data_IF_065165429657
#
_entry.id   IF_065165429657
#
_cell.length_a   1.000
_cell.length_b   1.000
_cell.length_c   1.000
_cell.angle_alpha   90.00
_cell.angle_beta   90.00
_cell.angle_gamma   90.00
#
_symmetry.space_group_name_H-M   'P 1'
#
loop_
_entity.id
_entity.type
_entity.pdbx_description
1 polymer ?
#
# COMPACT_ATOMS: atom_id res chain seq x y z
N UNK A 1 -2.58 13.23 -32.48
CA UNK A 1 -2.08 14.23 -31.67
C UNK A 1 -1.26 13.83 -30.55
N UNK A 2 0.02 13.99 -30.90
CA UNK A 2 1.03 13.52 -30.17
C UNK A 2 2.23 14.48 -30.01
N UNK A 3 1.91 15.68 -30.77
CA UNK A 3 3.02 16.44 -30.97
C UNK A 3 3.18 17.74 -29.71
N UNK A 4 1.78 18.41 -29.37
CA UNK A 4 1.64 19.93 -28.56
C UNK A 4 2.75 19.49 -27.55
N UNK A 5 2.67 18.33 -26.64
CA UNK A 5 3.17 18.27 -25.25
C UNK A 5 4.73 18.52 -25.54
N UNK A 6 5.60 17.84 -26.42
CA UNK A 6 7.08 17.96 -26.42
C UNK A 6 7.30 19.26 -26.98
N UNK A 7 7.35 19.99 -27.81
CA UNK A 7 7.02 21.04 -28.04
C UNK A 7 6.77 22.64 -26.86
N UNK A 8 6.43 22.12 -26.15
CA UNK A 8 5.98 23.29 -24.40
C UNK A 8 7.12 22.75 -23.80
N UNK A 9 7.40 21.48 -23.80
CA UNK A 9 8.76 21.02 -22.64
C UNK A 9 10.04 21.65 -23.45
N UNK A 10 9.83 21.54 -24.72
CA UNK A 10 11.33 21.95 -25.01
C UNK A 10 11.76 23.30 -25.15
N UNK A 11 10.48 24.46 -25.57
CA UNK A 11 10.84 25.73 -25.25
C UNK A 11 10.94 26.32 -23.96
N UNK A 12 10.36 25.25 -22.93
CA UNK A 12 10.33 25.59 -21.50
C UNK A 12 12.06 25.28 -21.04
N UNK A 13 12.96 24.54 -21.62
CA UNK A 13 14.41 24.04 -21.00
C UNK A 13 14.88 25.10 -21.43
N UNK A 14 14.61 25.78 -22.83
CA UNK A 14 15.53 26.72 -23.75
C UNK A 14 15.78 28.42 -23.12
N UNK A 15 15.22 28.90 -21.99
CA UNK A 15 14.77 29.88 -21.59
C UNK A 15 15.82 29.73 -19.96
N UNK A 16 16.69 30.81 -19.79
CA UNK A 16 17.21 31.09 -18.44
C UNK A 16 16.87 31.28 -17.13
N UNK A 17 15.07 31.05 -17.26
CA UNK A 17 13.91 31.00 -16.44
C UNK A 17 13.97 29.40 -16.10
N UNK A 18 14.55 28.40 -16.80
CA UNK A 18 13.85 27.29 -16.70
C UNK A 18 14.76 26.41 -15.32
N UNK A 19 15.86 26.80 -14.95
CA UNK A 19 16.13 26.86 -13.65
C UNK A 19 15.38 26.72 -12.57
N UNK A 20 14.66 27.31 -12.08
CA UNK A 20 14.00 27.30 -11.25
C UNK A 20 12.79 26.21 -11.21
N UNK A 21 12.68 26.11 -12.45
CA UNK A 21 10.94 24.72 -12.60
C UNK A 21 11.40 23.39 -12.86
N UNK A 22 12.83 23.26 -12.95
CA UNK A 22 13.50 22.08 -13.02
C UNK A 22 12.86 20.89 -11.91
N UNK A 23 12.99 21.81 -10.64
CA UNK A 23 12.88 20.75 -9.16
C UNK A 23 11.51 20.16 -9.17
N UNK A 24 10.24 21.58 -9.66
CA UNK A 24 8.96 21.44 -9.55
C UNK A 24 8.36 20.17 -10.80
N UNK A 25 9.42 20.10 -11.98
CA UNK A 25 9.20 19.20 -13.02
C UNK A 25 9.22 17.59 -12.64
N UNK A 26 10.70 17.81 -11.98
CA UNK A 26 11.08 16.43 -11.23
C UNK A 26 9.95 16.18 -10.45
N UNK A 27 9.16 16.83 -9.43
CA UNK A 27 8.82 16.67 -8.48
C UNK A 27 7.17 16.18 -8.72
N UNK A 28 6.76 16.78 -10.04
CA UNK A 28 5.64 16.28 -10.59
C UNK A 28 5.48 15.00 -11.46
N UNK A 29 6.54 15.17 -11.65
CA UNK A 29 6.67 13.26 -12.35
C UNK A 29 7.05 12.26 -11.40
N UNK A 30 7.64 12.60 -10.86
CA UNK A 30 7.95 11.48 -9.37
C UNK A 30 6.34 11.14 -8.95
N UNK A 31 5.71 12.77 -8.15
CA UNK A 31 4.02 12.89 -7.74
C UNK A 31 3.15 11.79 -8.71
N UNK A 32 3.17 11.77 -9.96
CA UNK A 32 2.89 10.81 -10.57
C UNK A 32 3.05 9.65 -11.37
N UNK A 33 3.99 9.40 -11.21
CA UNK A 33 4.99 7.88 -10.76
C UNK A 33 4.27 7.29 -9.47
N UNK A 34 4.37 8.04 -8.52
CA UNK A 34 3.75 7.06 -7.31
C UNK A 34 1.74 7.04 -7.12
N UNK A 35 1.37 8.20 -7.77
CA UNK A 35 -0.03 8.01 -7.47
C UNK A 35 -0.21 6.97 -9.11
N UNK A 36 0.12 6.71 -10.13
CA UNK A 36 -0.22 5.45 -10.75
C UNK A 36 -0.12 4.10 -10.50
N UNK A 37 0.86 3.93 -9.60
CA UNK A 37 1.48 2.54 -8.91
C UNK A 37 0.69 2.34 -7.57
N UNK A 38 0.18 3.54 -6.69
CA UNK A 38 -0.78 3.40 -5.22
C UNK A 38 -1.37 2.50 -5.29
N UNK A 39 -1.01 1.64 -4.59
CA UNK A 39 -2.00 0.23 -4.14
C UNK A 39 -2.71 0.48 -2.62
N UNK A 40 -1.94 1.79 -1.70
CA UNK A 40 -2.17 1.85 -0.51
C UNK A 40 -3.30 2.03 -0.05
N UNK A 41 -4.00 3.31 -0.91
CA UNK A 41 -5.51 3.30 -0.60
C UNK A 41 -6.45 2.63 -0.82
N UNK A 42 -5.96 1.39 -1.38
CA UNK A 42 -7.02 0.33 -1.75
C UNK A 42 -6.96 -0.68 -0.02
N UNK A 43 -5.80 0.07 0.53
CA UNK A 43 -5.72 -1.57 2.35
C UNK A 43 -5.15 -0.68 3.31
N UNK A 44 -5.39 0.60 3.36
CA UNK A 44 -5.41 1.35 4.34
C UNK A 44 -6.60 1.89 4.75
N UNK A 45 -6.93 1.97 6.04
CA UNK A 45 -7.73 2.68 6.51
C UNK A 45 -7.85 3.86 6.70
N UNK A 46 -6.91 4.56 7.35
CA UNK A 46 -6.64 5.80 7.91
C UNK A 46 -5.04 6.22 7.37
N UNK A 47 -4.73 7.71 6.91
CA UNK A 47 -3.65 8.05 7.10
C UNK A 47 -3.22 8.84 8.32
N UNK A 48 -2.63 9.40 9.01
CA UNK A 48 -2.03 9.81 10.15
C UNK A 48 -0.76 10.88 9.66
N UNK A 49 -0.71 11.99 9.73
CA UNK A 49 0.13 12.76 9.97
C UNK A 49 0.71 13.04 11.06
N UNK A 50 2.01 13.06 11.41
CA UNK A 50 3.00 12.93 12.48
C UNK A 50 4.06 14.46 12.10
N UNK A 51 3.91 15.34 13.59
CA UNK A 51 5.52 15.93 13.61
C UNK A 51 6.22 15.04 14.48
N UNK A 52 5.80 14.15 15.15
CA UNK A 52 7.15 13.75 15.80
C UNK A 52 7.30 12.07 15.74
N UNK A 53 8.77 11.83 15.98
CA UNK A 53 8.90 10.18 16.12
C UNK A 53 8.54 9.47 16.84
N UNK A 54 7.46 9.75 17.65
CA UNK A 54 7.04 8.84 19.12
C UNK A 54 5.36 8.99 18.87
N UNK A 55 4.87 8.22 17.76
CA UNK A 55 4.03 7.96 17.48
C UNK A 55 3.40 6.40 18.19
N UNK A 56 2.46 6.22 18.84
CA UNK A 56 1.90 5.14 18.94
C UNK A 56 0.07 4.52 18.45
N UNK A 57 -0.25 3.84 17.84
CA UNK A 57 -1.52 3.81 17.46
C UNK A 57 -2.14 3.22 18.46
N UNK A 58 -3.47 3.05 18.11
CA UNK A 58 -4.50 2.51 19.38
C UNK A 58 -4.54 1.11 19.39
N UNK A 59 -3.95 0.75 20.87
CA UNK A 59 -3.68 -0.52 21.30
C UNK A 59 -5.05 -1.54 20.86
N UNK A 60 -6.15 -1.50 21.77
CA UNK A 60 -7.50 -1.86 22.03
C UNK A 60 -8.51 -2.04 21.40
N UNK A 61 -8.80 -3.09 20.97
CA UNK A 61 -10.07 -3.60 20.63
C UNK A 61 -10.36 -3.93 22.16
N UNK A 62 -11.50 -2.96 22.57
CA UNK A 62 -11.66 -3.67 23.87
C UNK A 62 -12.54 -5.13 23.64
N UNK A 63 -12.29 -6.00 24.70
CA UNK A 63 -12.51 -6.97 24.79
C UNK A 63 -13.97 -7.27 24.79
N UNK A 64 -14.82 -8.33 24.17
CA UNK A 64 -15.93 -8.44 24.10
C UNK A 64 -17.37 -8.54 25.27
N UNK A 65 -15.93 -9.00 26.57
CA UNK A 65 -16.80 -8.47 28.01
C UNK A 65 -16.86 -6.71 27.82
N UNK A 66 -15.74 -6.43 27.68
CA UNK A 66 -15.81 -4.28 27.92
C UNK A 66 -16.65 -4.01 26.88
N UNK A 67 -16.83 -4.38 25.46
CA UNK A 67 -17.92 -4.04 24.79
C UNK A 67 -19.38 -3.76 24.88
N UNK A 68 -19.72 -5.24 26.02
CA UNK A 68 -20.70 -5.33 26.27
C UNK A 68 -21.90 -4.15 26.86
N UNK A 69 -23.30 -4.26 25.81
CA UNK A 69 -23.89 -3.35 26.55
C UNK A 69 -24.50 -3.57 27.36
N UNK A 70 -24.73 -3.26 29.11
CA UNK A 70 -25.16 -3.61 30.29
C UNK A 70 -26.47 -2.71 30.36
N UNK A 71 -27.82 -3.62 30.71
CA UNK A 71 -28.81 -2.95 31.22
C UNK A 71 -28.47 -2.31 32.45
N UNK A 72 -28.79 -0.73 32.83
CA UNK A 72 -28.40 -0.16 33.57
C UNK A 72 -29.64 0.65 34.53
N UNK A 73 -29.71 0.13 35.89
CA UNK A 73 -30.91 0.80 36.68
C UNK A 73 -30.92 1.99 36.42
N UNK A 74 -32.16 3.04 36.98
CA UNK A 74 -32.14 4.32 37.08
C UNK A 74 -30.87 4.50 38.47
N UNK A 75 -30.60 5.77 38.03
CA UNK A 75 -29.11 5.96 38.74
C UNK A 75 -27.96 4.92 39.53
N UNK A 76 -27.81 4.14 38.41
CA UNK A 76 -26.74 3.10 38.64
C UNK A 76 -25.45 3.59 37.62
N UNK A 77 -24.31 3.16 38.46
CA UNK A 77 -22.98 4.01 37.04
C UNK A 77 -22.97 2.78 35.70
N UNK A 78 -22.77 3.69 34.94
CA UNK A 78 -22.66 3.62 33.75
C UNK A 78 -20.91 2.47 33.74
N UNK A 79 -21.21 1.24 32.91
CA UNK A 79 -19.83 1.07 32.58
C UNK A 79 -18.62 1.67 32.01
N UNK A 80 -17.60 1.87 32.63
CA UNK A 80 -17.11 2.41 30.85
C UNK A 80 -15.23 1.59 30.86
N UNK A 81 -15.43 1.74 29.23
CA UNK A 81 -14.65 0.96 28.10
C UNK A 81 -13.26 2.11 28.04
N UNK A 82 -12.42 1.60 28.85
CA UNK A 82 -11.01 2.38 28.35
C UNK A 82 -10.51 2.52 26.87
N UNK A 83 -10.12 3.40 26.32
CA UNK A 83 -9.00 3.10 25.12
C UNK A 83 -7.69 3.52 25.50
N UNK A 84 -7.02 2.25 25.06
CA UNK A 84 -5.57 2.29 25.48
C UNK A 84 -4.35 2.63 24.37
N UNK A 85 -3.67 3.44 24.15
CA UNK A 85 -2.66 2.87 23.37
C UNK A 85 -1.67 1.59 23.30
N UNK A 86 -1.28 1.28 21.79
CA UNK A 86 -0.20 0.23 21.96
C UNK A 86 1.36 0.96 23.21
N UNK A 87 2.02 -0.71 23.18
CA UNK A 87 2.83 -0.11 23.97
C UNK A 87 4.46 0.10 22.92
N UNK A 88 4.37 -0.84 22.03
CA UNK A 88 5.60 0.18 21.00
C UNK A 88 5.21 0.44 19.90
N UNK A 89 6.58 1.85 19.76
CA UNK A 89 6.14 2.95 19.17
C UNK A 89 6.09 2.09 17.62
N UNK A 90 5.62 2.89 16.73
CA UNK A 90 5.35 2.97 15.19
C UNK A 90 7.02 3.30 14.54
N UNK A 91 7.54 1.70 13.71
CA UNK A 91 8.32 2.42 12.85
C UNK A 91 8.68 2.59 11.93
N UNK A 92 8.93 3.55 11.71
CA UNK A 92 9.39 5.04 10.91
C UNK A 92 10.53 4.63 9.69
N UNK A 93 10.06 4.36 8.02
CA UNK A 93 11.57 4.00 7.62
C UNK A 93 11.65 5.52 6.54
N UNK A 94 12.51 6.01 6.75
CA UNK A 94 13.53 6.96 5.74
C UNK A 94 13.87 6.41 4.74
N UNK A 95 13.67 7.20 3.38
CA UNK A 95 13.55 6.20 2.17
C UNK A 95 13.87 8.09 1.67
N UNK A 96 14.97 7.36 0.66
CA UNK A 96 15.33 8.30 -0.50
C UNK A 96 16.06 8.21 -1.81
N UNK A 97 16.57 8.74 -2.65
CA UNK A 97 17.14 8.26 -3.53
C UNK A 97 17.74 9.82 -4.54
N UNK A 98 18.56 9.65 -4.70
CA UNK A 98 19.50 10.77 -5.30
C UNK A 98 19.56 10.65 -6.90
N UNK A 99 19.13 11.75 -7.44
CA UNK A 99 19.54 11.60 -8.93
C UNK A 99 20.22 12.38 -9.38
N UNK A 100 21.20 12.14 -10.31
CA UNK A 100 22.73 13.01 -10.66
C UNK A 100 22.43 13.14 -12.06
N UNK A 101 22.59 13.91 -12.75
CA UNK A 101 22.49 14.35 -14.11
C UNK A 101 23.34 15.45 -14.88
N UNK A 102 24.56 15.33 -15.92
CA UNK A 102 25.43 16.11 -16.28
C UNK A 102 24.35 17.13 -17.17
N UNK A 103 24.65 18.30 -17.12
CA UNK A 103 24.37 19.65 -18.25
C UNK A 103 24.03 18.74 -19.52
N UNK A 104 24.83 18.50 -19.76
CA UNK A 104 24.98 17.89 -20.77
C UNK A 104 23.90 16.90 -21.57
N UNK A 105 23.96 16.06 -20.69
CA UNK A 105 22.80 15.37 -20.81
C UNK A 105 21.17 15.92 -20.63
N UNK A 106 20.98 16.96 -19.78
CA UNK A 106 19.81 17.30 -19.59
C UNK A 106 19.68 18.41 -21.05
N UNK A 107 20.80 18.94 -21.75
CA UNK A 107 20.48 20.05 -22.80
C UNK A 107 20.53 18.97 -24.39
N UNK A 108 20.81 17.70 -24.20
CA UNK A 108 21.03 17.34 -25.40
C UNK A 108 20.48 15.77 -25.62
N UNK A 109 20.03 15.01 -24.44
CA UNK A 109 18.80 14.10 -24.30
C UNK A 109 17.66 14.60 -24.41
N UNK A 110 16.76 13.39 -25.07
CA UNK A 110 15.18 13.69 -24.84
C UNK A 110 14.44 13.57 -23.51
N UNK A 111 14.06 14.81 -23.10
CA UNK A 111 13.43 14.82 -22.12
C UNK A 111 12.33 13.63 -21.52
N UNK A 112 11.80 13.33 -22.64
CA UNK A 112 10.63 11.99 -22.57
C UNK A 112 11.15 10.81 -21.98
N UNK A 113 12.35 10.37 -21.79
CA UNK A 113 13.09 9.13 -21.43
C UNK A 113 13.37 10.07 -19.88
N UNK A 114 13.73 10.72 -19.89
CA UNK A 114 13.83 11.43 -18.66
C UNK A 114 13.08 11.59 -17.55
N UNK A 115 11.78 12.19 -18.18
CA UNK A 115 10.41 11.73 -17.54
C UNK A 115 9.88 10.15 -17.30
N UNK A 116 10.05 9.73 -18.06
CA UNK A 116 9.49 8.18 -17.98
C UNK A 116 10.38 7.58 -16.87
N UNK A 117 12.04 7.76 -16.66
CA UNK A 117 12.60 7.50 -15.39
C UNK A 117 12.26 8.10 -14.29
N UNK A 118 11.85 9.25 -14.16
CA UNK A 118 11.51 9.49 -12.81
C UNK A 118 10.40 9.19 -12.31
N UNK A 119 9.05 8.63 -13.43
CA UNK A 119 7.53 7.84 -12.98
C UNK A 119 8.22 6.84 -12.59
N UNK A 120 9.13 5.93 -13.07
CA UNK A 120 9.54 4.68 -12.75
C UNK A 120 10.24 4.70 -11.63
N UNK A 121 10.93 5.67 -11.23
CA UNK A 121 11.26 5.92 -9.70
C UNK A 121 10.04 6.37 -8.71
N UNK A 122 9.27 7.12 -9.14
CA UNK A 122 7.74 6.96 -8.09
C UNK A 122 6.88 5.98 -7.84
N UNK A 123 7.12 4.76 -9.10
CA UNK A 123 6.43 3.81 -9.39
C UNK A 123 7.20 2.97 -8.13
N UNK A 124 8.71 2.78 -8.04
CA UNK A 124 9.22 1.95 -7.21
C UNK A 124 9.29 2.32 -5.79
N UNK A 125 9.07 3.37 -5.66
CA UNK A 125 9.17 4.12 -3.95
C UNK A 125 7.06 3.98 -3.47
N UNK A 126 6.13 3.62 -4.46
CA UNK A 126 4.84 3.52 -3.43
C UNK A 126 4.98 2.01 -3.84
N UNK A 127 5.68 0.87 -4.59
CA UNK A 127 5.67 -0.42 -4.43
C UNK A 127 6.73 -0.74 -3.50
N UNK A 128 7.53 -0.18 -3.18
CA UNK A 128 8.00 -0.36 -1.79
C UNK A 128 7.44 0.06 -0.15
N UNK A 129 6.62 1.04 -0.39
CA UNK A 129 6.14 1.40 1.04
C UNK A 129 4.55 0.42 0.67
N UNK A 130 4.06 -0.11 -0.15
CA UNK A 130 2.93 -1.22 -0.43
C UNK A 130 3.75 -2.49 0.70
N UNK A 131 5.10 -2.91 -0.09
CA UNK A 131 5.39 -3.96 0.44
C UNK A 131 5.74 -3.97 1.99
N UNK A 132 6.16 -2.44 2.53
CA UNK A 132 6.35 -2.73 3.96
C UNK A 132 4.73 -2.39 4.62
N UNK A 133 3.61 -2.27 3.79
CA UNK A 133 2.49 -2.58 4.25
C UNK A 133 1.86 -3.55 4.18
N UNK A 134 2.39 -4.81 3.51
CA UNK A 134 1.87 -5.86 3.10
C UNK A 134 2.91 -6.96 4.70
N UNK A 135 4.33 -6.45 4.66
CA UNK A 135 5.22 -6.67 5.91
C UNK A 135 4.44 -6.54 6.87
N UNK A 136 3.51 -5.64 7.57
CA UNK A 136 2.84 -5.41 8.50
C UNK A 136 1.75 -6.00 8.95
N UNK A 137 1.23 -6.39 7.79
CA UNK A 137 -0.42 -7.11 7.98
C UNK A 137 -0.38 -8.47 8.09
N UNK A 138 1.39 -9.27 7.97
CA UNK A 138 1.33 -10.13 7.58
C UNK A 138 2.24 -10.56 9.17
N UNK A 139 3.11 -10.04 9.37
CA UNK A 139 3.77 -10.37 10.77
C UNK A 139 3.83 -9.33 11.96
N UNK A 140 3.12 -8.42 11.74
CA UNK A 140 2.57 -7.22 12.75
C UNK A 140 3.39 -5.82 12.68
N UNK A 141 3.23 -5.12 13.76
CA UNK A 141 4.13 -4.13 14.06
C UNK A 141 4.94 -4.28 15.08
N UNK A 142 5.24 -4.73 15.84
CA UNK A 142 6.06 -5.43 17.29
C UNK A 142 4.90 -5.29 18.32
N UNK A 143 3.96 -5.25 18.12
CA UNK A 143 2.87 -5.70 19.26
C UNK A 143 2.17 -6.80 19.16
N UNK A 144 2.76 -8.03 19.16
CA UNK A 144 2.37 -9.13 18.74
C UNK A 144 0.72 -9.44 18.30
N UNK A 145 0.84 -8.47 16.93
CA UNK A 145 -0.44 -8.34 16.18
C UNK A 145 -0.62 -9.24 15.24
N UNK A 146 0.35 -10.65 15.02
CA UNK A 146 0.79 -10.67 13.44
C UNK A 146 -0.49 -11.31 13.09
N UNK A 147 -0.97 -11.58 11.77
CA UNK A 147 -2.26 -12.35 10.94
C UNK A 147 -2.34 -13.72 11.78
N UNK A 148 -3.54 -13.85 11.68
CA UNK A 148 -3.96 -15.50 12.04
C UNK A 148 -3.80 -15.74 10.49
N UNK A 149 -2.89 -17.48 10.96
CA UNK A 149 -2.37 -18.40 9.61
C UNK A 149 -3.46 -19.33 9.85
N UNK A 150 -4.10 -19.84 8.23
CA UNK A 150 -5.27 -20.68 8.02
C UNK A 150 -4.14 -21.30 6.79
N UNK A 151 -3.65 -22.51 7.16
CA UNK A 151 -3.53 -23.69 6.61
C UNK A 151 -4.41 -23.78 5.20
N UNK A 152 -4.41 -24.21 4.81
CA UNK A 152 -4.76 -24.99 2.85
C UNK A 152 -5.09 -26.68 3.71
N UNK A 153 -6.17 -26.99 3.49
CA UNK A 153 -6.91 -28.80 3.59
C UNK A 153 -5.31 -29.56 2.40
N UNK A 154 -4.78 -29.15 1.74
CA UNK A 154 -3.89 -29.72 1.41
C UNK A 154 -2.78 -28.71 0.35
N UNK A 155 -1.11 -29.32 1.04
CA UNK A 155 -0.13 -28.29 0.80
C UNK A 155 -0.13 -28.32 -1.01
N UNK A 156 -0.38 -27.03 -1.72
CA UNK A 156 0.43 -27.02 -2.46
C UNK A 156 -1.22 -26.90 -3.86
N UNK A 157 -2.33 -26.97 -3.11
CA UNK A 157 -3.46 -27.08 -3.86
C UNK A 157 -4.64 -26.28 -3.05
N UNK A 158 -5.27 -25.38 -3.74
CA UNK A 158 -5.90 -24.02 -3.30
C UNK A 158 -7.21 -24.59 -3.63
N UNK A 159 -8.14 -24.81 -2.74
CA UNK A 159 -9.50 -25.07 -2.82
C UNK A 159 -10.46 -23.74 -2.90
N UNK A 160 -11.65 -24.06 -2.89
CA UNK A 160 -12.70 -23.07 -3.01
C UNK A 160 -12.97 -23.17 -1.13
N UNK A 161 -12.71 -24.21 -0.88
CA UNK A 161 -13.07 -24.38 1.06
C UNK A 161 -12.08 -23.55 1.83
N UNK A 162 -11.03 -23.43 1.19
CA UNK A 162 -10.05 -22.71 2.07
C UNK A 162 -10.25 -21.09 2.12
N UNK A 163 -10.58 -20.56 0.92
CA UNK A 163 -11.06 -19.41 0.91
C UNK A 163 -12.12 -19.23 1.69
N UNK A 164 -13.05 -19.99 1.77
CA UNK A 164 -14.41 -19.58 3.07
C UNK A 164 -13.77 -20.17 4.18
N UNK A 165 -12.66 -20.81 4.59
CA UNK A 165 -11.73 -20.45 6.26
C UNK A 165 -11.24 -19.32 5.98
N UNK A 166 -10.68 -18.98 5.06
CA UNK A 166 -10.12 -17.72 5.44
C UNK A 166 -11.29 -16.36 5.72
N UNK A 167 -12.66 -16.71 4.50
CA UNK A 167 -13.27 -15.45 5.20
C UNK A 167 -14.04 -15.86 6.52
N UNK A 168 -14.04 -17.04 6.64
CA UNK A 168 -14.88 -17.06 7.92
C UNK A 168 -13.83 -17.22 9.56
N UNK A 169 -12.78 -16.94 9.19
CA UNK A 169 -11.28 -16.27 10.27
C UNK A 169 -11.46 -15.23 10.99
N UNK A 170 -11.91 -14.41 9.58
CA UNK A 170 -12.08 -13.02 9.72
C UNK A 170 -13.38 -12.66 10.46
N UNK A 171 -14.06 -13.22 10.96
CA UNK A 171 -15.48 -13.10 12.06
C UNK A 171 -14.58 -11.70 12.94
N UNK A 172 -15.25 -11.14 13.58
CA UNK A 172 -16.50 -10.29 12.91
C UNK A 172 -16.15 -8.73 11.66
N UNK A 173 -14.86 -9.14 11.22
CA UNK A 173 -14.91 -7.94 10.12
C UNK A 173 -15.12 -8.62 8.84
N UNK A 174 -14.96 -8.09 7.66
CA UNK A 174 -15.93 -8.16 6.67
C UNK A 174 -14.76 -8.11 5.76
N UNK A 175 -14.39 -9.69 5.02
CA UNK A 175 -13.57 -9.63 3.46
C UNK A 175 -13.58 -8.80 2.74
N UNK A 176 -12.86 -7.81 2.05
CA UNK A 176 -13.46 -6.53 1.06
C UNK A 176 -12.30 -6.79 0.34
N UNK A 177 -10.76 -7.29 0.74
CA UNK A 177 -10.00 -6.93 0.15
C UNK A 177 -9.13 -8.26 0.09
N UNK A 178 -8.44 -8.62 -0.81
CA UNK A 178 -7.85 -10.32 -0.95
C UNK A 178 -6.50 -9.96 -1.38
N UNK A 179 -4.97 -10.07 -0.87
CA UNK A 179 -4.30 -9.67 -1.63
C UNK A 179 -3.23 -10.98 -2.04
N UNK A 180 -2.68 -10.90 -2.96
CA UNK A 180 -1.77 -12.56 -3.67
C UNK A 180 -1.06 -12.10 -4.27
N UNK A 181 -0.04 -13.19 -5.01
CA UNK A 181 0.91 -12.79 -6.10
C UNK A 181 0.15 -13.10 -7.84
N UNK A 182 0.87 -12.68 -8.37
CA UNK A 182 0.45 -13.14 -10.01
C UNK A 182 -0.35 -14.16 -9.97
N UNK A 183 0.79 -15.70 -9.51
CA UNK A 183 0.95 -17.39 -9.80
C UNK A 183 -0.03 -17.78 -8.63
N UNK A 184 -0.69 -16.76 -7.59
CA UNK A 184 -1.52 -17.49 -6.92
C UNK A 184 -3.00 -16.84 -7.25
N UNK A 185 -2.60 -15.76 -7.97
CA UNK A 185 -4.31 -15.10 -8.69
C UNK A 185 -4.81 -15.92 -9.32
N UNK A 186 -3.74 -16.58 -10.60
CA UNK A 186 -3.98 -17.65 -11.57
C UNK A 186 -4.49 -18.64 -10.75
N UNK A 187 -4.03 -19.55 -10.13
CA UNK A 187 -4.55 -20.13 -9.24
C UNK A 187 -5.76 -20.45 -8.76
N UNK A 188 -6.23 -19.28 -8.12
CA UNK A 188 -7.78 -18.62 -7.36
C UNK A 188 -8.89 -18.74 -8.84
N UNK A 189 -7.67 -18.11 -9.76
CA UNK A 189 -9.38 -17.46 -11.09
C UNK A 189 -9.60 -19.28 -11.61
N UNK A 190 -8.74 -19.99 -11.69
CA UNK A 190 -8.55 -21.49 -12.44
C UNK A 190 -9.68 -22.08 -11.33
N UNK A 191 -9.90 -22.08 -10.19
CA UNK A 191 -11.30 -23.00 -9.64
C UNK A 191 -12.64 -22.99 -9.93
N UNK A 192 -12.92 -24.17 -10.53
CA UNK A 192 -14.08 -24.55 -10.78
C UNK A 192 -15.60 -23.41 -11.04
N UNK A 193 -15.59 -22.73 -9.63
CA UNK A 193 -16.65 -22.19 -8.55
C UNK A 193 -16.28 -20.45 -9.32
N UNK A 194 -15.04 -20.37 -9.50
CA UNK A 194 -15.29 -19.11 -10.39
C UNK A 194 -14.92 -19.42 -12.41
N UNK A 195 -14.36 -20.25 -12.51
CA UNK A 195 -14.76 -20.40 -14.18
C UNK A 195 -15.59 -21.19 -14.75
N UNK A 196 -16.28 -21.32 -14.32
CA UNK A 196 -17.87 -21.55 -14.67
C UNK A 196 -18.92 -20.33 -15.31
N UNK A 197 -18.80 -20.11 -16.39
CA UNK A 197 -19.94 -19.12 -16.31
C UNK A 197 -21.49 -18.89 -16.00
N UNK A 198 -21.69 -19.73 -15.45
CA UNK A 198 -23.15 -20.02 -14.71
C UNK A 198 -23.37 -19.18 -13.67
N UNK A 199 -22.25 -19.63 -12.80
CA UNK A 199 -21.83 -19.73 -11.32
C UNK A 199 -21.57 -18.91 -10.92
N UNK A 200 -20.33 -18.37 -11.58
CA UNK A 200 -18.81 -17.90 -11.33
C UNK A 200 -18.58 -16.28 -12.33
N UNK A 201 -17.37 -15.96 -11.69
CA UNK A 201 -17.13 -14.90 -12.53
C UNK A 201 -16.91 -14.66 -13.78
N UNK A 202 -17.28 -14.29 -14.89
CA UNK A 202 -17.20 -14.03 -16.29
C UNK A 202 -15.95 -13.05 -16.96
N UNK A 203 -15.03 -13.80 -16.07
CA UNK A 203 -13.58 -13.11 -16.75
C UNK A 203 -13.11 -13.26 -17.89
N UNK A 204 -13.89 -14.49 -18.59
CA UNK A 204 -13.37 -14.96 -20.05
C UNK A 204 -14.14 -13.75 -21.30
N UNK A 205 -15.12 -13.13 -20.93
CA UNK A 205 -15.80 -12.08 -21.39
C UNK A 205 -15.82 -10.57 -21.44
N UNK A 206 -15.12 -10.22 -20.11
CA UNK A 206 -15.00 -8.89 -19.78
C UNK A 206 -12.96 -8.86 -19.36
N UNK A 207 -12.70 -9.64 -19.47
CA UNK A 207 -11.30 -9.47 -18.74
C UNK A 207 -10.86 -9.12 -17.03
N UNK A 208 -12.45 -8.63 -16.37
CA UNK A 208 -11.70 -8.04 -14.86
C UNK A 208 -12.38 -9.66 -14.39
N UNK A 209 -11.31 -9.85 -13.27
CA UNK A 209 -11.64 -10.93 -12.52
C UNK A 209 -12.70 -10.83 -11.06
N UNK A 210 -13.31 -9.86 -11.26
CA UNK A 210 -14.55 -9.75 -10.74
C UNK A 210 -14.14 -9.48 -9.29
N UNK A 211 -15.36 -9.49 -8.28
CA UNK A 211 -15.17 -9.78 -6.81
C UNK A 211 -15.41 -11.30 -6.13
N UNK A 212 -14.54 -11.81 -6.09
CA UNK A 212 -14.57 -13.57 -5.37
C UNK A 212 -14.94 -12.89 -3.85
N UNK A 213 -15.94 -13.74 -3.10
CA UNK A 213 -16.68 -13.73 -2.15
C UNK A 213 -16.87 -11.79 -1.68
N UNK A 214 -17.59 -11.12 -2.53
CA UNK A 214 -16.95 -9.98 -2.30
C UNK A 214 -16.10 -8.83 -2.23
N UNK A 215 -14.83 -9.44 -2.20
CA UNK A 215 -13.56 -8.85 -2.24
C UNK A 215 -13.07 -8.78 -3.61
N UNK A 216 -12.50 -7.27 -3.52
CA UNK A 216 -11.24 -6.98 -4.80
C UNK A 216 -10.09 -7.41 -4.57
N UNK A 217 -9.41 -8.25 -5.71
CA UNK A 217 -8.54 -8.58 -5.70
C UNK A 217 -7.21 -7.83 -6.33
N UNK A 218 -6.21 -7.96 -5.32
CA UNK A 218 -5.32 -6.94 -5.05
C UNK A 218 -3.96 -8.07 -5.80
N UNK A 219 -3.05 -7.41 -6.72
CA UNK A 219 -2.23 -8.57 -7.47
C UNK A 219 -1.07 -7.62 -6.85
N UNK A 220 -0.12 -7.95 -6.52
CA UNK A 220 1.38 -7.73 -5.95
C UNK A 220 2.39 -8.73 -5.75
N UNK A 221 3.68 -8.38 -6.40
CA UNK A 221 5.07 -9.54 -5.89
C UNK A 221 5.45 -9.57 -4.92
N UNK A 222 4.97 -8.32 -3.89
CA UNK A 222 5.53 -8.00 -2.29
C UNK A 222 4.72 -9.41 -1.77
N UNK A 223 4.04 -10.40 -1.90
CA UNK A 223 3.32 -11.40 -1.20
C UNK A 223 4.09 -12.60 -2.13
N UNK A 224 4.21 -13.85 -0.93
CA UNK A 224 5.07 -14.66 -1.19
C UNK A 224 3.97 -15.59 -2.09
N UNK A 225 4.55 -16.40 -2.97
CA UNK A 225 3.63 -17.63 -4.28
C UNK A 225 3.75 -18.55 -2.94
N UNK A 226 2.15 -18.77 -3.17
CA UNK A 226 1.08 -19.87 -2.64
C UNK A 226 0.81 -19.24 -0.92
N UNK A 227 0.63 -17.50 -0.90
CA UNK A 227 0.12 -16.79 -0.04
C UNK A 227 -1.03 -16.01 -0.67
N UNK A 228 -2.30 -15.93 0.53
CA UNK A 228 -3.07 -14.75 0.45
C UNK A 228 -3.32 -14.24 1.37
N UNK A 229 -3.49 -13.11 1.68
CA UNK A 229 -3.74 -12.14 2.53
C UNK A 229 -5.55 -11.75 1.89
N UNK A 230 -5.92 -12.12 3.24
CA UNK A 230 -7.06 -10.86 3.17
C UNK A 230 -7.43 -10.34 4.47
N UNK A 231 -8.09 -9.38 3.96
CA UNK A 231 -8.36 -8.15 4.92
C UNK A 231 -9.41 -7.21 4.83
N UNK A 232 -9.98 -6.88 5.94
CA UNK A 232 -10.80 -5.30 5.86
C UNK A 232 -10.36 -4.15 5.78
N UNK A 233 -10.49 -3.91 5.22
CA UNK A 233 -9.31 -2.50 4.51
C UNK A 233 -9.93 -1.40 5.37
N UNK A 234 -11.54 -1.18 5.50
CA UNK A 234 -11.50 -0.26 6.64
C UNK A 234 -11.35 -0.03 8.06
N UNK A 235 -10.58 -1.35 8.44
CA UNK A 235 -10.09 -1.46 9.84
C UNK A 235 -8.52 -1.98 10.15
N UNK A 236 -7.81 -2.86 8.95
CA UNK A 236 -6.52 -3.82 9.26
C UNK A 236 -5.49 -2.55 9.06
N UNK A 237 -5.88 -1.09 8.58
CA UNK A 237 -3.92 -1.00 8.66
C UNK A 237 -4.25 0.89 8.57
N UNK A 238 -3.37 1.38 9.57
CA UNK A 238 -3.16 2.82 9.54
C UNK A 238 -1.71 2.80 8.91
N UNK A 239 -1.59 3.99 8.16
CA UNK A 239 -0.19 4.87 7.20
C UNK A 239 0.24 6.04 7.84
N UNK A 240 1.02 5.88 9.02
CA UNK A 240 2.24 7.14 9.58
C UNK A 240 2.68 7.65 8.55
N UNK A 241 2.55 8.94 8.83
CA UNK A 241 3.70 9.92 7.76
C UNK A 241 4.23 11.21 8.81
N UNK A 242 5.41 10.79 8.69
CA UNK A 242 6.31 12.22 9.24
C UNK A 242 6.59 12.83 7.82
N UNK A 243 6.98 12.63 7.39
CA UNK A 243 7.41 13.61 6.05
C UNK A 243 6.73 12.84 4.78
N UNK A 244 6.15 13.56 3.80
CA UNK A 244 5.61 13.43 2.62
C UNK A 244 6.45 13.31 1.55
N UNK A 245 6.89 13.01 0.24
CA UNK A 245 7.50 12.76 -0.66
C UNK A 245 8.11 14.52 -1.45
N UNK A 246 9.40 14.72 -0.32
CA UNK A 246 9.99 15.94 -0.81
C UNK A 246 10.76 15.88 -1.70
N UNK A 247 11.09 16.90 -2.19
CA UNK A 247 12.31 16.75 -3.77
C UNK A 247 13.08 18.03 -3.27
N UNK A 248 14.80 17.89 -2.93
CA UNK A 248 15.53 18.90 -2.79
C UNK A 248 16.20 18.75 -3.96
N UNK A 249 16.86 19.82 -4.47
CA UNK A 249 17.41 20.30 -5.76
C UNK A 249 18.74 21.04 -5.12
N UNK A 250 20.00 20.41 -5.98
CA UNK A 250 21.04 20.95 -5.71
C UNK A 250 22.01 21.35 -7.10
N UNK A 251 22.96 22.02 -7.30
CA UNK A 251 23.55 22.58 -8.04
C UNK A 251 25.59 22.02 -8.22
N UNK A 252 26.08 21.31 -8.09
CA UNK A 252 27.28 21.34 -8.48
C UNK A 252 28.09 22.24 -9.66
N UNK A 253 28.53 23.17 -9.61
CA UNK A 253 28.73 23.59 -10.60
C UNK A 253 30.32 23.32 -10.96
N UNK A 254 30.99 23.36 -9.84
CA UNK A 254 32.24 22.71 -10.05
C UNK A 254 32.49 21.39 -10.98
N UNK A 255 31.39 20.65 -10.68
CA UNK A 255 31.22 19.54 -11.89
C UNK A 255 30.29 19.30 -13.08
N UNK A 256 29.60 20.00 -12.65
CA UNK A 256 28.55 20.64 -14.28
C UNK A 256 27.57 19.88 -14.05
N UNK A 257 26.78 19.08 -12.89
CA UNK A 257 26.20 18.09 -12.78
C UNK A 257 24.77 19.01 -11.80
N UNK A 258 23.50 18.73 -12.26
CA UNK A 258 22.59 18.68 -11.62
C UNK A 258 22.56 17.60 -10.48
N UNK A 259 21.66 17.46 -9.23
CA UNK A 259 21.04 16.39 -8.38
C UNK A 259 19.61 16.97 -7.93
N UNK A 260 18.82 15.74 -8.24
CA UNK A 260 17.83 16.07 -7.19
C UNK A 260 17.24 14.87 -6.16
N UNK A 261 17.28 15.38 -5.19
CA UNK A 261 17.15 14.16 -3.85
C UNK A 261 15.61 13.63 -3.30
N UNK A 262 15.37 12.72 -3.54
CA UNK A 262 14.09 12.45 -3.28
C UNK A 262 13.74 11.88 -2.22
N UNK A 263 12.99 12.33 -0.61
CA UNK A 263 12.57 11.64 0.53
C UNK A 263 11.71 11.66 0.91
N UNK A 264 10.86 10.23 1.38
CA UNK A 264 9.88 10.48 2.21
C UNK A 264 10.35 9.41 3.70
N UNK A 265 9.35 9.74 4.62
CA UNK A 265 9.31 8.66 5.76
C UNK A 265 7.69 8.74 6.13
N UNK A 266 7.71 7.12 6.16
CA UNK A 266 6.42 6.43 6.04
C UNK A 266 6.55 5.65 6.96
N UNK A 267 5.24 4.81 7.99
CA UNK A 267 5.43 3.38 8.33
C UNK A 267 4.21 3.23 8.64
N UNK A 268 3.63 1.95 8.91
CA UNK A 268 2.48 1.41 8.84
C UNK A 268 2.43 0.66 10.17
N UNK A 269 1.23 0.73 11.07
CA UNK A 269 0.82 0.46 11.97
C UNK A 269 -0.64 -0.67 11.73
N UNK A 270 -0.62 -1.97 12.53
CA UNK A 270 -1.98 -2.63 12.33
C UNK A 270 -2.96 -2.08 13.91
N UNK A 271 -4.28 -2.00 13.20
CA UNK A 271 -5.36 -0.84 14.05
C UNK A 271 -5.60 -2.20 14.66
N UNK A 272 -6.23 -3.73 14.25
CA UNK A 272 -6.85 -4.54 14.42
C UNK A 272 -6.58 -5.86 13.96
N UNK A 273 -5.83 -7.09 15.19
CA UNK A 273 -5.10 -7.92 14.44
C UNK A 273 -5.59 -8.72 13.95
N UNK A 274 -7.14 -8.86 14.50
CA UNK A 274 -8.29 -9.56 13.67
C UNK A 274 -8.85 -9.20 12.48
N UNK A 275 -8.30 -7.81 12.04
CA UNK A 275 -8.86 -7.38 10.44
C UNK A 275 -8.03 -7.93 9.44
N UNK A 276 -7.33 -8.89 9.95
CA UNK A 276 -6.61 -9.42 8.63
C UNK A 276 -5.68 -11.16 9.17
N UNK A 277 -5.66 -11.69 7.35
CA UNK A 277 -5.76 -13.06 7.88
C UNK A 277 -4.68 -13.60 6.88
N UNK A 278 -4.23 -14.66 6.76
CA UNK A 278 -3.28 -15.04 6.18
C UNK A 278 -3.65 -16.55 6.03
N UNK A 279 -4.11 -16.94 4.42
CA UNK A 279 -4.28 -18.46 4.02
C UNK A 279 -2.78 -18.57 3.37
N UNK A 280 -2.02 -19.82 3.82
CA UNK A 280 -0.87 -20.60 3.28
C UNK A 280 -1.52 -21.56 2.57
N UNK A 281 -1.06 -21.39 1.38
CA UNK A 281 -0.97 -23.14 0.21
C UNK A 281 0.12 -23.92 0.48
N UNK A 282 0.94 -23.58 0.42
CA UNK A 282 2.52 -23.81 0.92
C UNK A 282 2.98 -23.57 -1.13
#
# INVERSE_FOLDING_TARGET
MAGAGSDSVRKFFATTQSAALFPEYVSRAVKQGIEEADMLPSVIATTTHINSLDYRTIASVPTDEEKKLVDVEEGAEIPETVVRTQESLVTLHKRGRMLVASYEALKYQKIDLFSVTLRQIGAHIARTQFADAVNVLINGDGNENAAATVSAATTGTLTYNDLLNLYNQLDPYCLNRLIMSPSTMLKVMSLDEFKNPLTGINFQGTGNPGNPLGAKLLRTNSVADGTIIGLDAGCALEMVVAADVNVDYDKLIDRQLERAVITTTAGFAKIFSGASAVLNVG
#
